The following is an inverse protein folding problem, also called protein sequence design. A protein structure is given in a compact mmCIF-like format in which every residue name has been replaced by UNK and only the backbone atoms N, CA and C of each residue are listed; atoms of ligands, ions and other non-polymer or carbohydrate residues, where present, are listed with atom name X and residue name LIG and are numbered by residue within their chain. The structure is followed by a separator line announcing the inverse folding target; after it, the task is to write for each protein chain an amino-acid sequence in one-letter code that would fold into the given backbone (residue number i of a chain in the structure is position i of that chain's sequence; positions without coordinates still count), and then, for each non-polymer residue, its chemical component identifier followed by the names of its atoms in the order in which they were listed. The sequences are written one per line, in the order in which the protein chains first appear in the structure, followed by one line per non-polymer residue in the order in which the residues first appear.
data_IF_172740470485
#
_entry.id   IF_172740470485
#
_cell.length_a   1.000
_cell.length_b   1.000
_cell.length_c   1.000
_cell.angle_alpha   90.00
_cell.angle_beta   90.00
_cell.angle_gamma   90.00
#
_symmetry.space_group_name_H-M   'P 1'
#
loop_
_entity.id
_entity.type
_entity.pdbx_description
1 polymer ?
#
# COMPACT_ATOMS: atom_id res chain seq x y z
N UNK A 1 18.72 -15.73 -14.86
CA UNK A 1 17.41 -14.86 -14.44
C UNK A 1 18.72 -13.69 -13.64
N UNK A 2 18.41 -12.41 -14.12
CA UNK A 2 18.96 -10.86 -13.42
C UNK A 2 18.05 -10.97 -12.19
N UNK A 3 19.12 -10.07 -11.41
CA UNK A 3 18.11 -9.56 -10.10
C UNK A 3 18.98 -7.96 -9.67
N UNK A 4 17.93 -7.21 -9.18
CA UNK A 4 18.54 -5.84 -8.74
C UNK A 4 17.61 -5.49 -7.59
N UNK A 5 17.77 -5.09 -6.40
CA UNK A 5 17.08 -3.55 -5.59
C UNK A 5 17.01 -2.28 -5.95
N UNK A 6 15.28 -2.03 -6.20
CA UNK A 6 15.16 -1.31 -6.83
C UNK A 6 14.76 0.23 -5.58
N UNK A 7 15.31 1.00 -5.71
CA UNK A 7 14.67 2.24 -4.28
C UNK A 7 14.42 3.11 -5.37
N UNK A 8 14.06 3.19 -6.43
CA UNK A 8 13.66 4.58 -7.36
C UNK A 8 12.22 4.92 -6.90
N UNK A 9 11.34 4.53 -6.56
CA UNK A 9 10.41 4.78 -5.59
C UNK A 9 10.40 6.13 -4.85
N UNK A 10 10.51 7.57 -5.56
CA UNK A 10 10.38 8.73 -4.79
C UNK A 10 10.08 10.08 -5.72
N UNK A 11 9.94 10.90 -5.38
CA UNK A 11 9.60 12.34 -6.25
C UNK A 11 8.26 11.97 -7.24
N UNK A 12 9.02 12.12 -8.64
CA UNK A 12 8.36 11.77 -9.43
C UNK A 12 8.12 10.50 -9.90
N UNK A 13 8.95 9.58 -9.63
CA UNK A 13 8.67 8.39 -9.79
C UNK A 13 8.19 7.33 -8.64
N UNK A 14 6.85 7.12 -8.86
CA UNK A 14 5.92 6.69 -8.03
C UNK A 14 5.79 5.30 -8.34
N UNK A 15 6.65 4.83 -8.74
CA UNK A 15 6.48 2.61 -9.32
C UNK A 15 8.23 2.10 -8.92
N UNK A 16 8.27 1.31 -10.13
CA UNK A 16 9.63 0.59 -10.29
C UNK A 16 9.95 0.41 -11.60
N UNK A 17 11.13 0.48 -11.79
CA UNK A 17 11.99 1.06 -13.20
C UNK A 17 11.87 -0.11 -14.04
N UNK A 18 11.31 0.09 -15.45
CA UNK A 18 11.07 -0.48 -16.11
C UNK A 18 12.38 -1.60 -16.45
N UNK A 19 12.26 -2.75 -16.86
CA UNK A 19 13.53 -3.71 -17.44
C UNK A 19 14.26 -3.06 -18.51
N UNK A 20 13.79 -2.36 -19.41
CA UNK A 20 14.49 -1.59 -20.33
C UNK A 20 15.55 -0.31 -19.54
N UNK A 21 15.10 0.20 -18.98
CA UNK A 21 16.15 1.09 -17.76
C UNK A 21 17.10 0.35 -17.06
N UNK A 22 17.07 -0.30 -17.01
CA UNK A 22 17.65 -1.64 -15.84
C UNK A 22 18.58 -2.20 -16.74
N UNK A 23 18.78 -3.24 -17.64
CA UNK A 23 18.76 -3.86 -18.35
C UNK A 23 19.35 -3.25 -20.06
N UNK A 24 20.48 -3.88 -20.53
CA UNK A 24 20.53 -4.01 -21.83
C UNK A 24 19.93 -5.26 -22.65
N UNK A 25 20.29 -6.27 -22.40
CA UNK A 25 19.69 -7.54 -22.86
C UNK A 25 18.24 -7.51 -22.05
N UNK A 26 17.44 -7.22 -22.86
CA UNK A 26 16.00 -8.20 -22.07
C UNK A 26 15.34 -9.32 -22.69
N UNK A 27 16.21 -9.93 -23.04
CA UNK A 27 16.04 -11.59 -23.19
C UNK A 27 15.68 -12.33 -21.94
N UNK A 28 16.62 -12.11 -20.94
CA UNK A 28 16.63 -12.80 -19.75
C UNK A 28 15.43 -12.21 -18.60
N UNK A 29 14.84 -13.28 -17.90
CA UNK A 29 14.16 -12.59 -16.84
C UNK A 29 14.71 -12.03 -15.79
N UNK A 30 14.02 -11.18 -15.01
CA UNK A 30 14.29 -9.82 -14.23
C UNK A 30 13.56 -9.89 -13.09
N UNK A 31 14.01 -10.03 -11.76
CA UNK A 31 13.37 -9.75 -10.93
C UNK A 31 13.62 -8.77 -9.63
N UNK A 32 12.80 -7.77 -9.23
CA UNK A 32 13.15 -6.89 -8.30
C UNK A 32 13.50 -7.82 -6.90
N UNK A 33 14.55 -7.92 -6.79
CA UNK A 33 15.20 -8.63 -5.53
C UNK A 33 14.80 -7.91 -3.80
N UNK A 34 14.59 -6.52 -4.22
CA UNK A 34 13.93 -5.67 -2.91
C UNK A 34 13.55 -4.35 -3.88
N UNK A 35 12.54 -4.00 -3.24
CA UNK A 35 11.57 -2.73 -3.10
C UNK A 35 11.30 -1.69 -2.14
N UNK A 36 10.95 -0.91 -1.98
CA UNK A 36 10.23 0.04 -0.81
C UNK A 36 11.35 -0.02 0.60
N UNK A 37 12.55 -0.98 0.49
CA UNK A 37 13.11 -0.64 1.52
C UNK A 37 13.11 0.52 2.71
N UNK A 38 14.20 1.58 3.01
CA UNK A 38 14.22 2.87 3.81
C UNK A 38 13.95 3.33 3.61
N UNK A 39 12.89 3.72 2.86
CA UNK A 39 11.96 4.99 2.28
C UNK A 39 11.24 5.80 2.82
N UNK A 40 10.33 4.84 3.81
CA UNK A 40 8.93 5.33 4.44
C UNK A 40 8.72 4.59 5.93
N UNK A 41 9.94 4.75 6.55
CA UNK A 41 9.92 3.71 8.35
C UNK A 41 8.02 3.83 8.64
N UNK A 42 7.15 3.33 9.06
CA UNK A 42 5.63 3.58 9.51
C UNK A 42 5.34 2.92 10.86
N UNK A 43 5.17 3.02 12.06
CA UNK A 43 4.53 2.29 12.59
C UNK A 43 3.25 2.40 12.99
N UNK A 44 2.61 1.20 13.71
CA UNK A 44 1.16 1.16 13.92
C UNK A 44 0.04 1.92 14.58
N UNK A 45 1.12 2.90 14.84
CA UNK A 45 0.43 3.93 15.96
C UNK A 45 0.47 5.59 14.85
N UNK A 46 1.32 5.21 14.36
CA UNK A 46 1.67 6.70 13.34
C UNK A 46 0.20 7.19 13.00
N UNK A 47 -0.04 8.32 12.22
CA UNK A 47 -1.14 9.10 11.84
C UNK A 47 -1.65 8.70 11.07
N UNK A 48 -3.15 8.18 10.86
CA UNK A 48 -3.74 7.93 9.70
C UNK A 48 -2.94 8.33 8.32
N UNK A 49 -2.76 9.25 8.06
CA UNK A 49 -2.24 9.71 6.58
C UNK A 49 -0.68 9.30 6.32
N UNK A 50 -0.20 8.52 7.03
CA UNK A 50 0.89 8.13 7.17
C UNK A 50 1.05 6.60 6.78
N UNK A 51 0.17 6.22 7.77
CA UNK A 51 -0.26 4.47 7.62
C UNK A 51 -0.73 4.39 5.91
N UNK A 52 -1.23 5.49 5.68
CA UNK A 52 -2.28 5.00 4.48
C UNK A 52 -1.27 5.47 3.25
N UNK A 53 -0.41 6.44 3.42
CA UNK A 53 0.81 6.46 2.19
C UNK A 53 1.43 5.56 1.80
N UNK A 54 1.95 4.37 3.05
CA UNK A 54 2.45 4.02 3.96
C UNK A 54 2.41 2.15 2.56
N UNK A 55 1.01 1.76 2.85
CA UNK A 55 -0.19 1.17 1.97
C UNK A 55 -0.19 1.20 0.84
N UNK A 56 -0.10 2.53 0.41
CA UNK A 56 -0.55 2.86 -1.20
C UNK A 56 1.08 2.59 -2.00
N UNK A 57 2.11 3.08 -1.03
CA UNK A 57 3.42 3.34 -1.75
C UNK A 57 3.67 1.41 -2.02
N UNK A 58 3.33 0.58 -1.02
CA UNK A 58 2.92 -0.77 -1.86
C UNK A 58 2.46 -1.13 -2.94
N UNK A 59 1.14 -0.60 -2.50
CA UNK A 59 -0.08 -0.61 -4.11
C UNK A 59 0.82 -0.11 -5.24
N UNK A 60 1.68 0.79 -5.01
CA UNK A 60 1.72 1.62 -6.51
C UNK A 60 3.25 0.68 -7.01
N UNK A 61 4.29 0.78 -6.49
CA UNK A 61 5.28 -0.45 -6.51
C UNK A 61 5.21 -1.58 -7.06
N UNK A 62 4.19 -2.39 -6.16
CA UNK A 62 3.73 -3.39 -6.56
C UNK A 62 2.99 -3.46 -8.00
N UNK A 63 2.17 -2.88 -8.03
CA UNK A 63 1.37 -2.68 -9.58
C UNK A 63 1.91 -2.15 -10.92
N UNK A 64 3.22 -1.33 -10.50
CA UNK A 64 4.10 -0.87 -11.53
C UNK A 64 4.82 -1.89 -11.82
N UNK A 65 5.71 -3.18 -10.76
CA UNK A 65 6.70 -4.10 -11.11
C UNK A 65 5.78 -5.44 -11.79
N UNK A 66 4.80 -5.39 -11.64
CA UNK A 66 3.73 -6.29 -12.44
C UNK A 66 2.96 -6.17 -13.65
N UNK A 67 2.60 -4.72 -14.01
CA UNK A 67 2.26 -4.53 -14.97
C UNK A 67 3.39 -4.36 -15.85
N UNK A 68 4.17 -4.57 -15.84
CA UNK A 68 5.08 -4.43 -16.50
C UNK A 68 5.64 -6.12 -16.77
N UNK A 69 5.12 -6.94 -17.75
CA UNK A 69 5.18 -7.93 -18.01
C UNK A 69 6.65 -8.35 -18.13
N UNK A 70 7.95 -7.27 -18.11
CA UNK A 70 8.97 -8.06 -18.67
C UNK A 70 9.86 -8.25 -17.29
N UNK A 71 9.17 -7.91 -16.01
CA UNK A 71 9.49 -8.23 -15.00
C UNK A 71 8.96 -9.82 -14.24
N UNK A 72 9.56 -10.65 -13.64
CA UNK A 72 9.23 -12.17 -13.61
C UNK A 72 8.60 -12.03 -12.08
N UNK A 73 8.95 -11.30 -11.10
CA UNK A 73 8.51 -10.82 -10.05
C UNK A 73 9.25 -9.94 -9.01
N UNK A 74 8.61 -9.26 -8.05
CA UNK A 74 9.06 -8.51 -7.38
C UNK A 74 9.38 -8.98 -5.45
N UNK A 75 9.97 -8.75 -4.97
CA UNK A 75 10.25 -8.80 -3.51
C UNK A 75 10.11 -7.60 -2.80
N UNK A 76 9.12 -7.61 -1.83
CA UNK A 76 8.99 -5.98 -1.47
C UNK A 76 9.78 -6.06 0.24
N UNK A 77 10.62 -5.03 0.63
CA UNK A 77 11.24 -4.62 2.09
C UNK A 77 10.21 -3.97 2.60
N UNK A 78 9.45 -4.64 4.27
CA UNK A 78 9.51 -6.32 4.14
C UNK A 78 8.77 -6.62 5.06
N UNK A 79 9.02 -7.75 5.59
CA UNK A 79 7.13 -8.64 5.72
C UNK A 79 7.25 -8.10 7.66
N UNK A 80 8.52 -7.94 8.12
CA UNK A 80 8.19 -7.51 9.80
C UNK A 80 9.05 -6.14 10.07
N UNK A 81 8.56 -5.66 11.13
CA UNK A 81 9.53 -4.99 11.50
C UNK A 81 10.64 -6.00 12.78
N UNK A 82 11.72 -4.62 12.57
CA UNK A 82 13.18 -5.93 12.97
C UNK A 82 13.87 -5.09 14.00
N UNK A 83 14.70 -5.83 15.08
CA UNK A 83 15.75 -4.97 15.35
C UNK A 83 16.89 -4.53 15.02
N UNK A 84 17.61 -3.53 14.69
CA UNK A 84 18.56 -2.66 13.87
C UNK A 84 19.36 -2.36 14.93
N UNK A 85 20.97 -2.01 14.26
CA UNK A 85 21.67 -1.44 15.05
C UNK A 85 21.69 0.06 15.34
N UNK A 86 22.52 0.85 16.27
CA UNK A 86 22.32 1.96 16.59
C UNK A 86 22.47 3.04 15.30
N UNK A 87 23.03 2.62 14.03
CA UNK A 87 23.33 3.67 12.91
C UNK A 87 21.87 3.83 12.12
N UNK A 88 21.09 2.50 12.45
CA UNK A 88 20.27 2.66 11.49
C UNK A 88 18.83 2.30 12.10
N UNK A 89 17.79 3.12 11.24
CA UNK A 89 16.68 3.02 12.15
C UNK A 89 16.02 4.32 12.68
N UNK A 90 15.31 4.02 13.78
CA UNK A 90 14.61 4.90 14.51
C UNK A 90 15.54 4.90 15.45
N UNK A 91 15.72 6.46 16.61
CA UNK A 91 16.41 5.77 17.76
C UNK A 91 16.14 5.13 19.04
N UNK A 92 14.83 3.68 18.73
CA UNK A 92 14.78 2.51 19.69
C UNK A 92 15.56 1.81 18.85
N UNK A 93 16.27 1.60 17.56
CA UNK A 93 16.72 0.70 17.07
C UNK A 93 16.05 -0.29 16.41
N UNK A 94 14.58 -0.04 16.04
CA UNK A 94 13.96 -0.51 15.44
C UNK A 94 13.72 0.06 13.70
N UNK A 95 13.52 -1.29 12.79
CA UNK A 95 13.40 -0.51 11.35
C UNK A 95 12.18 -1.16 11.50
N UNK A 96 11.25 0.31 10.99
CA UNK A 96 9.41 -0.25 11.03
C UNK A 96 9.43 0.17 9.44
N UNK A 97 9.90 -0.50 8.69
CA UNK A 97 9.76 -1.29 6.88
C UNK A 97 8.51 -2.19 6.87
N UNK A 98 8.29 -2.64 7.69
CA UNK A 98 7.52 -4.01 8.01
C UNK A 98 5.81 -3.95 7.42
N UNK A 99 5.43 -4.52 6.79
CA UNK A 99 3.94 -4.35 6.60
C UNK A 99 3.63 -5.10 8.12
N UNK A 100 3.83 -6.13 8.49
CA UNK A 100 3.64 -6.13 9.89
C UNK A 100 4.24 -5.49 10.98
N UNK A 101 4.22 -5.48 12.59
CA UNK A 101 4.47 -5.13 13.28
C UNK A 101 5.51 -6.24 13.24
N UNK A 102 7.11 -6.07 14.47
CA UNK A 102 7.54 -6.92 15.17
C UNK A 102 7.02 -8.04 15.90
N UNK A 103 5.96 -7.79 16.44
CA UNK A 103 5.18 -8.92 16.99
C UNK A 103 3.99 -9.52 16.28
N UNK A 104 4.47 -9.08 15.05
CA UNK A 104 3.45 -10.01 13.85
C UNK A 104 1.72 -9.52 13.28
N UNK A 105 1.52 -8.48 14.09
CA UNK A 105 0.40 -7.98 13.61
C UNK A 105 0.28 -7.14 12.38
N UNK A 106 -0.45 -7.47 11.69
CA UNK A 106 -0.92 -6.74 10.52
C UNK A 106 -0.72 -5.56 10.64
N UNK A 107 0.09 -4.36 9.75
CA UNK A 107 -0.30 -3.08 9.15
C UNK A 107 -1.02 -2.82 8.42
N UNK A 108 -2.01 -1.69 7.95
CA UNK A 108 -2.20 -1.44 6.61
C UNK A 108 -2.19 -1.69 5.64
N UNK A 109 -0.68 -1.73 5.54
CA UNK A 109 -0.04 -1.95 4.02
C UNK A 109 0.30 -3.65 3.83
N UNK A 110 -0.28 -4.62 4.89
CA UNK A 110 -0.81 -5.47 4.74
C UNK A 110 -1.15 -6.06 3.85
N UNK A 111 -2.71 -5.59 3.89
CA UNK A 111 -4.16 -5.63 2.87
C UNK A 111 -3.40 -5.22 1.74
N UNK A 112 -2.43 -4.77 1.09
CA UNK A 112 -2.52 -4.50 -0.28
C UNK A 112 -2.13 -6.21 -0.57
N UNK A 113 -1.67 -6.87 0.10
CA UNK A 113 -1.19 -8.44 -0.57
C UNK A 113 -2.49 -9.43 0.18
N UNK A 114 -2.86 -8.86 1.36
CA UNK A 114 -3.97 -9.57 1.26
C UNK A 114 -5.17 -9.57 0.75
N UNK A 115 -5.07 -8.49 0.23
CA UNK A 115 -6.52 -8.38 -0.85
C UNK A 115 -5.94 -9.45 -2.66
N UNK A 116 -5.23 -9.79 -2.62
CA UNK A 116 -4.54 -10.22 -3.96
C UNK A 116 -5.22 -11.69 -4.21
N UNK A 117 -5.94 -12.33 -3.24
CA UNK A 117 -6.76 -13.60 -3.08
C UNK A 117 -8.18 -13.61 -3.39
N UNK A 118 -8.42 -14.33 -3.70
CA UNK A 118 -9.98 -14.85 -4.03
C UNK A 118 -10.85 -15.80 -3.44
N UNK A 119 -10.27 -16.56 -1.88
CA UNK A 119 -10.74 -17.76 -1.27
C UNK A 119 -11.43 -17.13 -0.18
N UNK A 120 -10.93 -16.19 0.45
CA UNK A 120 -11.68 -15.50 1.14
C UNK A 120 -12.14 -13.64 1.04
N UNK A 121 -13.03 -13.58 1.77
CA UNK A 121 -13.45 -12.09 1.67
C UNK A 121 -12.52 -11.30 2.67
N UNK A 122 -11.98 -10.00 2.14
CA UNK A 122 -10.87 -9.35 2.74
C UNK A 122 -11.91 -7.65 2.17
N UNK A 123 -11.83 -7.41 3.61
CA UNK A 123 -12.14 -5.70 3.52
C UNK A 123 -11.39 -4.82 4.92
N UNK A 124 -10.31 -4.11 4.57
CA UNK A 124 -9.98 -3.47 4.97
C UNK A 124 -9.80 -1.83 4.94
N UNK A 125 -10.27 -0.84 5.88
CA UNK A 125 -10.35 0.18 5.45
C UNK A 125 -9.14 1.35 6.21
N UNK A 126 -8.89 2.40 5.43
CA UNK A 126 -7.67 3.53 6.00
C UNK A 126 -8.12 4.07 6.91
N UNK A 127 -9.26 4.05 7.54
CA UNK A 127 -9.85 5.09 8.53
C UNK A 127 -10.64 4.76 9.74
N UNK A 128 -10.65 4.86 10.53
CA UNK A 128 -11.78 4.39 11.45
C UNK A 128 -13.23 4.88 11.32
N UNK A 129 -13.06 5.92 10.40
CA UNK A 129 -14.42 6.65 10.07
C UNK A 129 -15.50 6.97 11.41
N UNK A 130 -14.24 7.31 12.23
CA UNK A 130 -14.59 7.96 13.68
C UNK A 130 -13.75 9.39 14.41
N UNK A 131 -15.11 10.30 13.86
CA UNK A 131 -14.56 11.61 14.05
C UNK A 131 -14.13 12.35 15.31
N UNK A 132 -14.58 11.51 16.90
CA UNK A 132 -14.19 11.98 17.76
C UNK A 132 -14.05 13.11 18.05
N UNK A 133 -13.10 13.31 19.06
CA UNK A 133 -12.22 14.39 19.10
C UNK A 133 -11.76 15.32 18.05
N UNK A 134 -11.47 14.76 16.96
CA UNK A 134 -11.14 15.73 16.00
C UNK A 134 -11.64 16.55 15.38
N UNK A 135 -10.81 17.73 15.50
CA UNK A 135 -11.57 19.21 14.78
C UNK A 135 -11.70 19.28 13.37
N UNK A 136 -10.79 18.01 12.61
CA UNK A 136 -11.14 18.10 11.10
C UNK A 136 -11.85 17.26 10.51
N UNK A 137 -12.42 16.17 11.39
CA UNK A 137 -13.03 14.99 10.55
C UNK A 137 -12.29 13.78 10.03
N UNK A 138 -12.45 13.29 8.90
CA UNK A 138 -11.90 12.11 8.34
C UNK A 138 -10.61 13.10 7.34
N UNK A 139 -9.76 12.07 6.70
CA UNK A 139 -9.01 12.31 5.44
C UNK A 139 -10.09 12.47 4.63
N UNK A 140 -10.11 13.18 3.64
CA UNK A 140 -11.26 14.00 2.58
C UNK A 140 -10.64 12.19 1.63
N UNK A 141 -9.94 11.97 1.75
CA UNK A 141 -9.78 10.46 0.44
C UNK A 141 -9.34 9.29 1.88
N UNK A 142 -10.26 8.30 1.94
CA UNK A 142 -9.53 7.03 2.39
C UNK A 142 -9.52 6.05 1.12
N UNK A 143 -9.12 5.03 1.83
CA UNK A 143 -8.74 3.90 1.04
C UNK A 143 -9.25 2.47 1.10
N UNK A 144 -10.39 1.80 1.14
CA UNK A 144 -10.76 0.17 0.83
C UNK A 144 -9.40 -0.98 0.20
N UNK A 145 -9.01 -1.80 1.08
CA UNK A 145 -8.10 -2.32 0.45
C UNK A 145 -8.69 -4.11 0.58
N UNK A 146 -9.19 -4.39 -0.43
CA UNK A 146 -10.04 -5.69 -0.57
C UNK A 146 -10.14 -5.99 -2.11
N UNK A 147 -11.02 -7.45 -2.09
CA UNK A 147 -11.37 -8.33 -3.08
C UNK A 147 -12.21 -8.49 -3.61
N UNK A 148 -12.96 -7.65 -3.33
CA UNK A 148 -14.67 -6.98 -4.29
C UNK A 148 -14.01 -6.20 -5.07
N UNK A 149 -14.86 -6.14 -6.21
CA UNK A 149 -15.06 -5.23 -7.64
C UNK A 149 -15.51 -4.23 -7.07
N UNK A 150 -16.47 -3.95 -6.43
CA UNK A 150 -17.15 -2.61 -6.02
C UNK A 150 -17.04 -3.02 -4.38
N UNK A 151 -17.17 -1.18 -3.53
CA UNK A 151 -17.33 -1.00 -2.34
C UNK A 151 -18.99 0.44 -2.59
N UNK A 152 -19.59 0.15 -1.65
CA UNK A 152 -20.68 0.62 -1.43
C UNK A 152 -20.80 1.73 0.16
N UNK A 153 -20.63 3.09 -0.32
CA UNK A 153 -20.66 4.09 0.59
C UNK A 153 -22.75 4.53 0.89
N UNK A 154 -22.63 4.09 2.56
CA UNK A 154 -23.79 4.76 3.20
C UNK A 154 -23.62 5.85 4.43
N UNK A 155 -24.60 6.73 4.57
CA UNK A 155 -24.58 7.10 5.55
C UNK A 155 -25.92 7.28 6.28
N UNK A 156 -25.97 6.93 7.71
CA UNK A 156 -26.88 6.74 8.02
C UNK A 156 -27.99 6.09 7.27
N UNK A 157 -27.60 4.77 7.06
CA UNK A 157 -28.49 3.69 5.97
C UNK A 157 -28.74 4.43 5.10
N UNK A 158 -28.29 5.13 4.54
CA UNK A 158 -28.73 6.01 2.88
C UNK A 158 -27.69 5.80 2.54
N UNK A 159 -27.77 4.82 1.15
CA UNK A 159 -26.73 4.94 0.04
C UNK A 159 -26.50 6.24 -0.29
N UNK A 160 -24.89 6.57 -0.42
CA UNK A 160 -24.66 7.72 -0.73
C UNK A 160 -23.72 7.37 -2.32
N UNK A 161 -22.82 6.46 -2.67
CA UNK A 161 -22.23 5.98 -3.86
C UNK A 161 -21.38 4.56 -4.42
N UNK A 162 -21.22 4.28 -4.92
CA UNK A 162 -20.62 3.04 -5.16
C UNK A 162 -19.39 3.48 -5.59
N UNK A 163 -18.14 2.67 -5.45
CA UNK A 163 -16.74 2.93 -5.73
C UNK A 163 -16.24 1.92 -6.41
N UNK A 164 -15.31 1.74 -7.30
CA UNK A 164 -14.47 1.07 -7.98
C UNK A 164 -12.71 1.46 -8.29
N UNK A 165 -11.56 0.47 -8.88
CA UNK A 165 -10.41 1.84 -9.00
C UNK A 165 -10.16 0.56 -10.57
N UNK A 166 -9.54 1.32 -11.32
CA UNK A 166 -8.97 0.88 -12.38
C UNK A 166 -7.52 1.75 -12.32
N UNK A 167 -6.85 2.09 -11.09
CA UNK A 167 -5.69 3.17 -10.79
C UNK A 167 -4.77 1.99 -10.86
N UNK A 168 -5.04 0.76 -10.39
CA UNK A 168 -3.20 -0.24 -10.35
C UNK A 168 -3.77 -1.91 -11.11
N UNK A 169 -3.26 -1.29 -12.71
CA UNK A 169 -3.28 -2.46 -13.48
C UNK A 169 -2.28 -3.42 -13.01
N UNK A 170 -1.81 -3.29 -12.91
CA UNK A 170 -0.82 -4.88 -12.27
C UNK A 170 -1.38 -5.39 -11.02
N UNK A 171 -1.83 -4.76 -10.07
CA UNK A 171 -3.03 -5.68 -9.05
C UNK A 171 -4.12 -6.31 -9.45
N UNK A 172 -4.28 -7.22 -9.17
CA UNK A 172 -5.78 -8.26 -9.19
C UNK A 172 -6.94 -7.43 -8.76
N UNK A 173 -6.61 -7.05 -7.31
CA UNK A 173 -7.57 -6.10 -6.36
C UNK A 173 -6.53 -4.91 -6.26
N UNK A 174 -7.12 -3.62 -6.67
CA UNK A 174 -6.32 -2.71 -6.09
C UNK A 174 -6.82 -1.83 -5.55
N UNK A 175 -6.39 -1.19 -4.78
CA UNK A 175 -6.53 -0.72 -3.47
C UNK A 175 -8.00 0.81 -4.06
N UNK A 176 -9.09 0.54 -3.83
CA UNK A 176 -10.18 1.68 -3.83
C UNK A 176 -10.26 3.18 -3.39
N UNK A 177 -10.01 4.09 -3.67
CA UNK A 177 -10.12 5.47 -3.40
C UNK A 177 -11.96 5.64 -3.14
N UNK A 178 -11.88 6.27 -1.93
CA UNK A 178 -13.55 6.77 -1.35
C UNK A 178 -13.59 7.97 -0.96
N UNK A 179 -14.23 8.76 -1.46
CA UNK A 179 -14.53 10.06 -1.19
C UNK A 179 -15.43 10.21 -0.47
N UNK A 180 -15.58 10.45 0.67
CA UNK A 180 -16.72 10.32 1.95
C UNK A 180 -16.94 12.02 1.66
N UNK A 181 -16.30 12.84 1.42
CA UNK A 181 -17.20 14.51 1.44
C UNK A 181 -18.72 14.47 0.45
N UNK A 182 -18.95 13.35 -0.41
CA UNK A 182 -19.94 13.43 -0.97
C UNK A 182 -21.46 12.91 -0.28
N UNK A 183 -22.65 13.36 -0.53
CA UNK A 183 -23.81 13.00 0.16
C UNK A 183 -24.03 14.14 1.51
N UNK A 184 -24.89 14.17 1.95
CA UNK A 184 -25.60 14.66 3.12
C UNK A 184 -24.62 14.60 4.10
N UNK A 185 -23.75 14.94 5.23
CA UNK A 185 -23.54 15.22 6.85
C UNK A 185 -25.09 15.27 7.28
N UNK A 186 -25.72 14.39 7.83
CA UNK A 186 -26.71 13.97 8.08
C UNK A 186 -25.98 14.09 10.10
N UNK A 187 -26.42 15.49 10.51
CA UNK A 187 -26.10 15.94 11.50
C UNK A 187 -27.16 15.42 12.62
#
# INVERSE_FOLDING_TARGET
IYTFNDFSHHGDNKGALSKTEVMVDTHHPLIISEANGHMFPTKSFDTQARRQEHALRHARVFSDAMADHQHTGVFQWCMFDYATHKDFGSGDRICYHGVMDSFRNPKLAASVYASQQDEEPILEISTSMDIGDYNAGNLPDFYAFTNADEVSLYKNDQFVSTFSTSEYSGLKHGPIRIDDTIGKLLL
#
